data_IF_869601533044
#
_entry.id   IF_869601533044
#
_cell.length_a   1.000
_cell.length_b   1.000
_cell.length_c   1.000
_cell.angle_alpha   90.00
_cell.angle_beta   90.00
_cell.angle_gamma   90.00
#
_symmetry.space_group_name_H-M   'P 1'
#
loop_
_entity.id
_entity.type
_entity.pdbx_description
1 polymer ?
#
# COMPACT_ATOMS: atom_id res chain seq x y z
N UNK A 1 4.02 21.97 -5.42
CA UNK A 1 2.84 21.20 -4.99
C UNK A 1 2.89 20.95 -3.52
N UNK A 2 4.08 20.37 -3.19
CA UNK A 2 4.26 20.23 -2.00
C UNK A 2 4.16 21.45 -0.64
N UNK A 3 4.13 22.59 -0.97
CA UNK A 3 4.84 23.62 -0.14
C UNK A 3 2.89 23.73 0.45
N UNK A 4 1.88 23.38 -0.47
CA UNK A 4 0.84 23.93 -0.15
C UNK A 4 0.29 22.84 0.76
N UNK A 5 0.92 22.01 0.72
CA UNK A 5 0.33 20.68 1.96
C UNK A 5 1.06 21.03 3.49
N UNK A 6 2.09 21.70 3.29
CA UNK A 6 2.41 22.38 4.33
C UNK A 6 2.37 23.88 4.99
N UNK A 7 1.33 24.36 4.32
CA UNK A 7 0.34 25.74 4.96
C UNK A 7 -1.05 25.57 5.40
N UNK A 8 -1.41 26.15 6.04
CA UNK A 8 -2.49 25.74 7.00
C UNK A 8 -2.83 26.33 7.90
N UNK A 9 -4.21 26.72 8.90
CA UNK A 9 -5.00 27.31 9.72
C UNK A 9 -4.21 26.29 11.04
N UNK A 10 -4.16 27.07 11.92
CA UNK A 10 -3.46 26.99 13.43
C UNK A 10 -4.23 25.25 13.82
N UNK A 11 -5.78 25.08 13.51
CA UNK A 11 -6.73 24.25 14.07
C UNK A 11 -5.39 23.25 12.76
N UNK A 12 -4.87 23.13 11.52
CA UNK A 12 -4.35 22.11 10.24
C UNK A 12 -3.09 22.19 11.31
N UNK A 13 -2.13 22.76 11.54
CA UNK A 13 -0.97 22.82 12.22
C UNK A 13 -1.48 22.04 13.73
N UNK A 14 -1.91 22.03 14.60
CA UNK A 14 -2.45 21.07 15.82
C UNK A 14 -2.76 19.64 15.37
N UNK A 15 -3.71 19.37 14.09
CA UNK A 15 -3.99 18.23 14.11
C UNK A 15 -2.79 17.81 13.21
N UNK A 16 -1.85 18.36 12.46
CA UNK A 16 -0.65 17.37 12.14
C UNK A 16 0.17 17.29 13.30
N UNK A 17 0.45 17.90 14.30
CA UNK A 17 1.31 17.79 15.43
C UNK A 17 0.86 16.76 16.10
N UNK A 18 -0.55 16.68 16.48
CA UNK A 18 -1.71 15.54 16.94
C UNK A 18 -1.09 14.02 16.50
N UNK A 19 -1.03 14.11 14.83
CA UNK A 19 -0.72 12.99 14.29
C UNK A 19 0.83 12.65 14.28
N UNK A 20 1.52 13.63 14.27
CA UNK A 20 3.30 13.07 14.40
C UNK A 20 3.33 12.68 15.73
N UNK A 21 2.52 13.13 16.82
CA UNK A 21 2.70 12.39 18.05
C UNK A 21 2.65 10.91 18.14
N UNK A 22 1.14 10.76 17.41
CA UNK A 22 0.57 9.40 17.75
C UNK A 22 2.06 8.91 16.86
N UNK A 23 2.37 9.11 15.50
CA UNK A 23 3.74 8.40 15.18
C UNK A 23 4.87 8.52 15.55
N UNK A 24 5.05 8.91 16.46
CA UNK A 24 6.48 9.35 17.09
C UNK A 24 6.17 8.07 18.42
N UNK A 25 5.21 7.69 19.08
CA UNK A 25 4.81 7.03 20.05
C UNK A 25 4.81 5.76 19.05
N UNK A 26 4.21 5.59 17.82
CA UNK A 26 4.19 3.95 17.53
C UNK A 26 5.52 3.51 17.25
N UNK A 27 6.58 4.84 16.80
CA UNK A 27 8.17 4.70 16.37
C UNK A 27 8.60 4.28 17.43
N UNK A 28 8.73 4.55 18.59
CA UNK A 28 9.10 4.74 19.76
C UNK A 28 8.99 3.18 20.03
N UNK A 29 7.76 2.65 20.13
CA UNK A 29 7.13 0.99 20.49
C UNK A 29 8.07 0.30 19.58
N UNK A 30 8.48 0.46 18.01
CA UNK A 30 8.84 -0.33 17.46
C UNK A 30 10.29 -0.06 17.19
N UNK A 31 10.92 0.91 17.98
CA UNK A 31 12.37 0.68 18.61
C UNK A 31 12.91 -0.02 19.83
N UNK A 32 11.21 -0.53 20.61
CA UNK A 32 12.11 -1.98 21.53
C UNK A 32 11.21 -2.56 20.84
N UNK A 33 10.53 -2.99 19.81
CA UNK A 33 10.15 -4.06 19.42
C UNK A 33 11.58 -4.63 18.27
N UNK A 34 11.97 -3.62 18.00
CA UNK A 34 13.63 -4.02 17.09
C UNK A 34 14.74 -4.42 17.90
N UNK A 35 14.29 -3.93 19.09
CA UNK A 35 15.95 -4.61 20.16
C UNK A 35 15.38 -5.56 20.89
N UNK A 36 13.94 -5.77 21.37
CA UNK A 36 13.88 -7.22 21.73
C UNK A 36 13.06 -8.75 20.95
N UNK A 37 12.86 -7.63 20.09
CA UNK A 37 12.42 -9.03 18.78
C UNK A 37 10.70 -8.88 19.00
N UNK A 38 9.92 -9.76 18.19
CA UNK A 38 8.60 -9.73 17.91
C UNK A 38 7.45 -10.45 19.25
N UNK A 39 8.77 -11.14 20.12
CA UNK A 39 7.96 -11.39 20.89
C UNK A 39 6.90 -10.36 22.12
N UNK A 40 7.37 -9.05 21.56
CA UNK A 40 6.29 -8.14 22.72
C UNK A 40 4.93 -7.72 21.14
N UNK A 41 5.00 -8.19 20.75
CA UNK A 41 3.63 -8.22 19.97
C UNK A 41 2.33 -9.52 20.70
N UNK A 42 2.94 -10.43 21.30
CA UNK A 42 2.15 -11.06 21.87
C UNK A 42 2.10 -12.63 20.69
N UNK A 43 2.67 -12.20 19.96
CA UNK A 43 2.40 -13.29 18.90
C UNK A 43 2.87 -14.84 19.36
N UNK A 44 2.22 -16.07 19.20
CA UNK A 44 3.11 -17.11 19.22
C UNK A 44 3.95 -18.07 18.28
N UNK A 45 4.10 -19.20 18.87
CA UNK A 45 4.72 -20.02 17.94
C UNK A 45 3.80 -20.55 16.92
N UNK A 46 2.22 -20.67 17.66
CA UNK A 46 0.96 -21.39 16.38
C UNK A 46 0.43 -19.97 15.96
N UNK A 47 0.43 -19.04 15.96
CA UNK A 47 0.13 -17.69 15.53
C UNK A 47 0.94 -16.94 15.73
N UNK A 48 1.58 -17.25 14.65
CA UNK A 48 2.95 -16.46 13.93
C UNK A 48 2.82 -15.12 13.14
N UNK A 49 1.21 -14.95 12.97
CA UNK A 49 0.98 -13.70 12.18
C UNK A 49 0.29 -12.70 12.75
N UNK A 50 -0.07 -11.69 13.48
CA UNK A 50 -1.06 -11.34 14.29
C UNK A 50 -1.51 -9.93 13.40
N UNK A 51 -1.02 -8.86 14.05
CA UNK A 51 -2.25 -7.67 14.14
C UNK A 51 -1.54 -6.72 12.85
N UNK A 52 -0.07 -6.78 12.34
CA UNK A 52 0.53 -6.39 11.33
C UNK A 52 0.19 -6.85 10.29
N UNK A 53 0.18 -8.07 10.20
CA UNK A 53 -0.75 -8.88 9.00
C UNK A 53 -2.17 -8.60 8.71
N UNK A 54 -3.20 -8.71 9.37
CA UNK A 54 -4.16 -8.48 9.62
C UNK A 54 -4.50 -7.28 8.85
N UNK A 55 -3.60 -6.04 9.33
CA UNK A 55 -3.72 -4.63 9.38
C UNK A 55 -3.35 -4.70 8.14
N UNK A 56 -2.30 -5.37 7.16
CA UNK A 56 -1.93 -5.24 5.90
C UNK A 56 -3.10 -5.67 4.57
N UNK A 57 -3.60 -7.25 5.25
CA UNK A 57 -4.58 -7.31 4.52
C UNK A 57 -5.76 -6.71 4.53
N UNK A 58 -5.97 -5.88 5.30
CA UNK A 58 -7.36 -4.84 5.33
C UNK A 58 -7.12 -3.95 4.15
N UNK A 59 -5.69 -3.60 4.43
CA UNK A 59 -5.04 -2.17 3.55
C UNK A 59 -5.09 -2.39 2.25
N UNK A 60 -4.77 -3.88 2.02
CA UNK A 60 -5.00 -4.37 0.45
C UNK A 60 -6.06 -4.01 -0.08
N UNK A 61 -7.26 -4.33 0.82
CA UNK A 61 -8.28 -4.33 0.44
C UNK A 61 -8.85 -2.51 0.20
N UNK A 62 -8.60 -1.94 1.17
CA UNK A 62 -8.52 -0.12 0.62
C UNK A 62 -7.98 0.47 -0.11
N UNK A 63 -6.70 -0.74 -0.83
CA UNK A 63 -5.86 0.04 -1.59
C UNK A 63 -6.82 -0.44 -3.04
N UNK A 64 -6.91 -1.77 -3.28
CA UNK A 64 -7.72 -1.67 -4.79
C UNK A 64 -8.85 -1.01 -4.79
N UNK A 65 -9.70 -0.78 -3.84
CA UNK A 65 -10.50 0.39 -3.67
C UNK A 65 -10.96 1.31 -4.72
N UNK A 66 -9.93 2.07 -4.73
CA UNK A 66 -9.56 3.07 -5.89
C UNK A 66 -9.69 2.22 -7.20
N UNK A 67 -9.53 1.40 -7.62
CA UNK A 67 -9.92 0.91 -9.28
C UNK A 67 -11.74 1.14 -9.41
N UNK A 68 -12.29 0.62 -8.34
CA UNK A 68 -13.58 0.90 -8.53
C UNK A 68 -13.97 2.56 -8.82
N UNK A 69 -13.03 2.87 -9.03
CA UNK A 69 -13.27 4.84 -9.19
C UNK A 69 -12.55 4.66 -10.78
N UNK A 70 -11.38 3.97 -10.95
CA UNK A 70 -10.74 4.33 -12.19
C UNK A 70 -11.42 3.61 -13.49
N UNK A 71 -12.19 2.49 -12.93
CA UNK A 71 -12.72 1.37 -14.32
C UNK A 71 -13.90 2.44 -14.98
N UNK A 72 -14.86 3.11 -14.16
CA UNK A 72 -15.95 3.54 -15.27
C UNK A 72 -15.45 4.88 -15.79
N UNK A 73 -14.58 5.15 -14.86
CA UNK A 73 -13.59 6.73 -15.48
C UNK A 73 -13.02 6.57 -16.56
N UNK A 74 -12.47 5.52 -16.53
CA UNK A 74 -11.14 5.51 -18.68
C UNK A 74 -11.77 4.23 -19.13
N UNK A 75 -12.47 3.49 -18.67
CA UNK A 75 -13.06 2.21 -19.75
C UNK A 75 -14.48 2.70 -20.16
N UNK A 76 -15.31 3.27 -19.28
CA UNK A 76 -17.22 3.30 -19.60
C UNK A 76 -17.18 5.08 -19.91
N UNK A 77 -15.79 6.01 -20.12
CA UNK A 77 -15.92 7.76 -20.21
C UNK A 77 -16.88 8.22 -19.21
N UNK A 78 -17.06 7.48 -18.23
CA UNK A 78 -18.14 8.21 -17.12
C UNK A 78 -17.26 9.60 -16.13
N UNK A 79 -17.43 10.39 -16.96
CA UNK A 79 -16.56 11.76 -16.68
C UNK A 79 -16.95 12.51 -14.98
N UNK A 80 -18.00 12.15 -14.43
CA UNK A 80 -18.14 12.13 -13.18
C UNK A 80 -17.60 11.72 -12.31
N UNK A 81 -16.40 10.53 -12.30
CA UNK A 81 -15.56 10.04 -11.70
C UNK A 81 -14.28 10.52 -11.67
N UNK A 82 -13.86 11.84 -12.69
CA UNK A 82 -12.49 12.18 -12.77
C UNK A 82 -11.77 12.67 -11.69
N UNK A 83 -12.63 13.31 -10.78
CA UNK A 83 -12.00 14.37 -9.75
C UNK A 83 -11.94 13.46 -8.37
N UNK A 84 -12.72 12.63 -8.34
CA UNK A 84 -12.62 11.61 -7.59
C UNK A 84 -11.38 10.24 -7.67
N UNK A 85 -11.55 9.84 -9.28
CA UNK A 85 -10.39 8.89 -9.06
C UNK A 85 -8.72 9.59 -8.40
N UNK A 86 -9.02 10.75 -8.88
CA UNK A 86 -7.68 11.29 -8.17
C UNK A 86 -7.37 11.09 -6.76
N UNK A 87 -8.45 11.15 -5.92
CA UNK A 87 -8.28 10.91 -4.49
C UNK A 87 -8.47 9.24 -3.94
N UNK A 88 -9.02 8.80 -5.33
CA UNK A 88 -8.86 7.21 -5.13
C UNK A 88 -7.07 6.68 -5.54
N UNK A 89 -6.74 7.65 -6.71
CA UNK A 89 -5.30 7.18 -6.32
C UNK A 89 -4.51 7.27 -5.27
N UNK A 90 -4.29 8.26 -4.67
CA UNK A 90 -3.77 9.04 -3.60
C UNK A 90 -3.92 8.46 -2.58
N UNK A 91 -5.14 7.44 -2.08
CA UNK A 91 -5.66 6.32 -1.21
C UNK A 91 -5.07 5.45 -1.38
N UNK A 92 -5.01 4.93 -2.59
CA UNK A 92 -4.47 3.51 -2.68
C UNK A 92 -2.20 4.02 -2.84
N UNK A 93 -1.98 4.93 -2.79
CA UNK A 93 -0.71 4.81 -2.67
C UNK A 93 -0.14 5.44 -0.70
N UNK A 94 -1.00 5.78 0.10
CA UNK A 94 -1.41 6.03 1.54
C UNK A 94 -1.37 4.37 1.62
N UNK A 95 -2.39 4.00 1.28
CA UNK A 95 -2.63 2.11 1.55
C UNK A 95 -1.55 0.93 1.61
N UNK A 96 -1.21 1.11 0.17
CA UNK A 96 0.13 0.46 -0.16
C UNK A 96 1.34 0.72 0.71
N UNK A 97 1.52 2.11 0.90
CA UNK A 97 2.76 2.60 1.70
C UNK A 97 2.59 2.07 2.88
N UNK A 98 1.45 1.78 3.52
CA UNK A 98 1.26 1.09 4.83
C UNK A 98 1.27 -0.32 4.88
N UNK A 99 0.50 -1.32 3.83
CA UNK A 99 1.04 -2.73 3.69
C UNK A 99 2.40 -2.38 3.92
N UNK A 100 3.19 -1.99 2.93
CA UNK A 100 4.63 -2.22 2.90
C UNK A 100 5.36 -1.90 4.35
N UNK A 101 5.04 -0.84 5.52
CA UNK A 101 5.38 -0.87 6.41
C UNK A 101 5.19 -2.10 6.91
N UNK A 102 3.85 -2.62 7.28
CA UNK A 102 3.12 -3.25 7.86
C UNK A 102 4.14 -4.88 7.72
N UNK A 103 4.15 -5.32 6.55
CA UNK A 103 5.82 -6.31 5.80
C UNK A 103 6.43 -6.08 6.89
N UNK A 104 7.47 -5.03 6.72
CA UNK A 104 8.65 -4.50 6.90
C UNK A 104 9.05 -4.83 8.61
N UNK A 105 7.71 -4.04 9.36
CA UNK A 105 7.90 -4.49 10.57
C UNK A 105 7.38 -5.97 11.24
N UNK A 106 7.07 -6.22 10.51
CA UNK A 106 6.61 -8.07 11.03
C UNK A 106 8.09 -8.91 10.49
N UNK A 107 8.97 -7.92 9.40
CA UNK A 107 9.95 -8.83 9.84
C UNK A 107 10.67 -8.76 10.81
N UNK A 108 11.60 -10.83 11.10
CA UNK A 108 12.17 -10.59 12.20
C UNK A 108 13.34 -10.02 12.51
N UNK A 109 14.16 -9.95 11.05
CA UNK A 109 15.15 -9.20 10.87
C UNK A 109 15.21 -8.34 9.11
N UNK A 110 14.52 -7.06 9.73
CA UNK A 110 14.74 -6.02 8.97
C UNK A 110 15.66 -5.79 7.97
N UNK A 111 16.66 -5.74 8.29
CA UNK A 111 17.94 -5.21 7.67
C UNK A 111 18.37 -5.68 7.15
N UNK A 112 18.14 -7.10 6.63
CA UNK A 112 17.95 -8.29 5.68
C UNK A 112 17.40 -8.04 4.50
N UNK A 113 16.34 -6.92 4.50
CA UNK A 113 14.99 -6.73 3.54
C UNK A 113 15.96 -6.71 2.04
N UNK A 114 16.99 -5.82 2.14
CA UNK A 114 17.57 -5.97 0.87
C UNK A 114 18.01 -7.21 -0.15
N UNK A 115 17.95 -8.15 1.29
CA UNK A 115 18.42 -9.44 0.36
C UNK A 115 17.17 -10.15 -0.43
N UNK A 116 16.05 -9.61 -0.28
CA UNK A 116 14.96 -10.52 -1.25
C UNK A 116 15.23 -8.99 -2.75
N UNK A 117 15.62 -8.15 -2.65
CA UNK A 117 15.94 -7.68 -4.22
C UNK A 117 17.35 -8.43 -4.95
N UNK A 118 18.37 -8.49 -3.89
CA UNK A 118 19.80 -8.96 -4.43
C UNK A 118 19.53 -10.50 -4.64
N UNK A 119 18.77 -11.85 -4.08
CA UNK A 119 18.67 -12.77 -4.29
C UNK A 119 16.88 -13.07 -4.59
N UNK A 120 16.88 -12.94 -5.94
CA UNK A 120 15.69 -12.84 -6.56
C UNK A 120 15.12 -14.47 -5.96
N UNK A 121 13.81 -14.76 -5.41
CA UNK A 121 13.22 -16.34 -5.37
C UNK A 121 11.55 -16.17 -5.73
N UNK A 122 11.80 -16.79 -7.66
CA UNK A 122 10.52 -16.39 -8.04
C UNK A 122 9.50 -17.69 -7.53
N UNK A 123 10.23 -18.68 -6.77
CA UNK A 123 9.10 -19.96 -6.27
C UNK A 123 8.33 -19.49 -5.00
N UNK A 124 8.84 -17.98 -4.39
CA UNK A 124 8.16 -17.80 -2.87
C UNK A 124 6.99 -16.67 -3.85
N UNK A 125 6.15 -16.88 -3.04
CA UNK A 125 4.88 -15.93 -2.97
C UNK A 125 4.85 -14.86 -2.66
N UNK A 126 6.14 -14.72 -1.60
CA UNK A 126 6.48 -13.51 -0.66
C UNK A 126 7.24 -12.60 -1.45
N UNK A 127 8.08 -13.17 -2.32
CA UNK A 127 8.61 -12.27 -3.53
C UNK A 127 7.56 -11.89 -4.70
N UNK A 128 6.62 -12.41 -5.06
CA UNK A 128 5.64 -11.80 -5.85
C UNK A 128 4.91 -10.84 -5.13
N UNK A 129 4.82 -10.84 -3.72
CA UNK A 129 4.01 -9.73 -3.17
C UNK A 129 4.84 -8.60 -3.03
N UNK A 130 6.13 -8.67 -3.34
CA UNK A 130 6.75 -7.48 -2.95
C UNK A 130 7.18 -6.71 -4.52
N UNK A 131 7.10 -7.83 -5.28
CA UNK A 131 7.04 -6.94 -7.13
C UNK A 131 5.95 -6.25 -6.89
N UNK A 132 4.46 -6.83 -6.90
CA UNK A 132 3.38 -6.33 -6.80
C UNK A 132 2.60 -4.97 -5.99
N UNK A 133 2.81 -5.41 -4.31
CA UNK A 133 2.92 -3.87 -4.16
C UNK A 133 3.97 -2.91 -4.35
N UNK A 134 4.97 -3.15 -4.70
CA UNK A 134 5.99 -2.15 -5.42
C UNK A 134 5.53 -1.40 -6.39
N UNK A 135 5.27 -2.25 -7.41
CA UNK A 135 4.93 -1.93 -8.73
C UNK A 135 3.51 -0.90 -8.89
N UNK A 136 2.63 -1.55 -8.22
CA UNK A 136 1.09 -0.67 -8.14
C UNK A 136 1.81 0.63 -7.21
N UNK A 137 2.49 0.77 -5.65
CA UNK A 137 2.96 2.05 -5.33
C UNK A 137 3.79 2.84 -6.56
N UNK A 138 4.32 2.52 -7.65
CA UNK A 138 5.12 3.11 -8.53
C UNK A 138 4.06 3.91 -9.50
N UNK A 139 3.43 2.80 -10.14
CA UNK A 139 2.22 2.99 -11.04
C UNK A 139 0.95 4.16 -10.28
N UNK A 140 0.58 4.23 -9.15
CA UNK A 140 -0.56 5.46 -8.78
C UNK A 140 0.10 6.03 -7.91
N UNK A 141 1.38 6.23 -7.96
CA UNK A 141 2.65 7.64 -7.29
C UNK A 141 2.50 8.08 -9.01
N UNK A 142 2.62 7.70 -10.17
CA UNK A 142 3.46 8.23 -11.40
C UNK A 142 1.82 9.06 -11.75
N UNK A 143 1.04 8.26 -11.89
CA UNK A 143 -0.46 8.10 -12.38
C UNK A 143 -1.10 9.50 -11.33
N UNK A 144 -1.44 9.36 -10.19
CA UNK A 144 -2.09 10.04 -9.39
C UNK A 144 -1.33 11.76 -8.96
N UNK A 145 0.30 11.65 -9.46
CA UNK A 145 0.66 12.73 -9.18
C UNK A 145 0.55 13.61 -10.70
N UNK A 146 1.09 13.14 -11.87
CA UNK A 146 0.67 13.52 -13.01
C UNK A 146 -0.67 13.93 -13.30
N UNK A 147 -2.16 13.36 -13.07
CA UNK A 147 -3.43 13.36 -13.11
C UNK A 147 -3.21 14.81 -12.38
N UNK A 148 -3.29 14.98 -11.09
CA UNK A 148 -3.27 16.24 -10.55
C UNK A 148 -2.49 17.61 -10.73
N UNK A 149 -1.16 17.39 -10.92
CA UNK A 149 -0.66 18.17 -12.21
C UNK A 149 -1.64 18.79 -13.13
N UNK A 150 -2.15 17.88 -13.80
CA UNK A 150 -3.11 17.72 -15.27
C UNK A 150 -4.16 18.80 -14.64
N UNK A 151 -4.83 18.62 -13.62
CA UNK A 151 -6.05 19.39 -13.26
C UNK A 151 -5.74 20.52 -12.34
N UNK A 152 -5.13 20.88 -11.67
CA UNK A 152 -4.19 22.05 -11.23
C UNK A 152 -4.37 22.79 -12.51
N UNK A 153 -3.70 22.44 -14.05
CA UNK A 153 -3.36 23.29 -14.87
C UNK A 153 -4.60 23.51 -16.06
N UNK A 154 -5.94 22.83 -15.54
CA UNK A 154 -6.77 23.07 -16.45
C UNK A 154 -6.27 22.42 -17.45
N UNK A 155 -5.51 21.34 -17.49
CA UNK A 155 -4.94 20.91 -19.21
C UNK A 155 -5.84 19.08 -18.83
N UNK A 156 -5.70 18.60 -19.97
CA UNK A 156 -5.86 17.33 -20.30
C UNK A 156 -5.03 16.50 -19.84
N UNK A 157 -4.77 15.15 -19.09
CA UNK A 157 -3.71 14.43 -18.65
C UNK A 157 -3.08 14.06 -19.87
N UNK A 158 -1.64 13.82 -19.60
CA UNK A 158 -0.87 13.41 -21.11
C UNK A 158 -1.09 12.24 -21.38
N UNK A 159 -1.19 11.65 -22.95
CA UNK A 159 -1.50 10.65 -23.81
C UNK A 159 -0.43 9.34 -23.06
N UNK A 160 0.54 9.64 -22.82
CA UNK A 160 1.42 8.35 -22.09
C UNK A 160 0.80 7.95 -20.93
N UNK A 161 -0.31 8.75 -20.14
CA UNK A 161 -0.73 8.22 -19.22
C UNK A 161 -1.47 7.14 -19.01
N UNK A 162 -2.48 7.12 -20.18
CA UNK A 162 -3.38 6.08 -20.80
C UNK A 162 -2.84 4.36 -20.27
N UNK A 163 -1.60 3.83 -21.21
CA UNK A 163 -1.53 2.70 -21.04
C UNK A 163 -1.01 2.41 -19.50
N UNK A 164 -0.15 3.22 -18.66
CA UNK A 164 0.15 2.80 -17.00
C UNK A 164 -1.18 2.97 -16.51
N UNK A 165 -2.40 3.69 -16.92
CA UNK A 165 -3.97 3.26 -16.22
C UNK A 165 -4.14 2.16 -16.69
N UNK A 166 -3.97 1.51 -17.47
CA UNK A 166 -4.44 0.09 -18.14
C UNK A 166 -3.85 -0.37 -17.49
N UNK A 167 -2.25 -0.35 -17.33
CA UNK A 167 -1.38 -1.76 -16.51
C UNK A 167 -2.10 -1.49 -14.96
N UNK A 168 -2.39 -0.51 -14.46
CA UNK A 168 -3.02 -0.63 -12.96
C UNK A 168 -4.08 -1.36 -12.60
N UNK A 169 -4.82 -1.21 -13.54
CA UNK A 169 -5.96 -2.31 -13.16
C UNK A 169 -6.10 -3.85 -13.20
N UNK A 170 -4.84 -4.51 -13.85
CA UNK A 170 -4.49 -5.71 -13.78
C UNK A 170 -3.56 -6.29 -12.34
N UNK A 171 -2.69 -4.88 -11.89
CA UNK A 171 -2.06 -4.75 -10.90
C UNK A 171 -2.83 -4.90 -9.45
N UNK A 172 -3.66 -3.74 -9.58
CA UNK A 172 -4.84 -4.08 -8.55
C UNK A 172 -5.13 -5.27 -8.26
N UNK A 173 -5.79 -5.71 -9.29
CA UNK A 173 -6.42 -7.27 -9.51
C UNK A 173 -4.96 -8.49 -8.69
N UNK A 174 -3.81 -8.28 -9.17
CA UNK A 174 -2.82 -8.99 -8.47
C UNK A 174 -2.30 -8.73 -7.49
N UNK A 175 -2.36 -7.35 -6.32
CA UNK A 175 -2.17 -7.13 -4.85
C UNK A 175 -3.18 -8.16 -4.36
N UNK A 176 -4.57 -8.17 -4.78
CA UNK A 176 -5.67 -9.15 -4.22
C UNK A 176 -5.18 -10.46 -4.13
N UNK A 177 -5.02 -10.82 -5.60
CA UNK A 177 -4.49 -12.62 -5.89
C UNK A 177 -2.90 -12.77 -5.09
N UNK A 178 -2.22 -12.36 -5.36
CA UNK A 178 -1.19 -12.31 -4.24
C UNK A 178 -1.07 -12.45 -2.83
N UNK A 179 -1.77 -11.37 -2.39
CA UNK A 179 -2.25 -11.23 -1.01
C UNK A 179 -2.93 -12.72 -0.73
N UNK A 180 -4.07 -12.95 -1.44
CA UNK A 180 -4.96 -14.49 -1.20
C UNK A 180 -4.07 -15.54 -0.92
N UNK A 181 -3.15 -15.80 -1.85
CA UNK A 181 -2.06 -16.62 -2.32
C UNK A 181 -0.88 -16.51 -1.26
N UNK A 182 -0.76 -15.83 -0.31
CA UNK A 182 -0.39 -15.74 0.86
C UNK A 182 -0.64 -16.69 2.12
N UNK A 183 -1.92 -16.69 1.98
CA UNK A 183 -2.58 -17.00 2.83
C UNK A 183 -3.13 -18.72 2.50
N UNK A 184 -3.13 -18.62 1.67
CA UNK A 184 -3.53 -20.20 1.11
C UNK A 184 -1.94 -20.64 1.01
N UNK A 185 -1.10 -20.18 0.82
CA UNK A 185 0.09 -21.06 1.04
C UNK A 185 0.93 -21.22 2.21
N UNK A 186 0.03 -20.91 3.54
CA UNK A 186 0.63 -20.87 4.76
C UNK A 186 0.44 -23.06 5.32
N UNK A 187 1.62 -23.27 5.53
CA UNK A 187 1.41 -24.54 6.33
C UNK A 187 0.98 -24.40 7.54
N UNK A 188 0.04 -25.45 7.63
CA UNK A 188 -0.58 -25.84 8.97
C UNK A 188 -2.22 -25.08 9.35
N UNK A 189 -2.26 -24.40 8.09
CA UNK A 189 -3.52 -23.40 7.96
C UNK A 189 -5.00 -24.38 7.16
N UNK A 190 -4.76 -25.63 6.81
CA UNK A 190 -5.81 -26.33 6.09
C UNK A 190 -6.94 -25.73 5.95
N UNK A 191 -7.68 -25.14 6.57
CA UNK A 191 -8.82 -23.94 6.55
C UNK A 191 -8.76 -22.85 5.21
N UNK A 192 -7.27 -22.36 4.84
CA UNK A 192 -7.31 -21.26 3.90
C UNK A 192 -6.86 -22.00 3.26
N UNK A 193 -6.18 -23.49 2.53
CA UNK A 193 -6.26 -23.49 1.47
C UNK A 193 -7.17 -24.32 0.89
N UNK A 194 -7.82 -22.83 0.13
CA UNK A 194 -9.17 -23.08 -0.45
C UNK A 194 -9.02 -22.05 -2.08
N UNK A 195 -9.75 -22.89 -3.33
CA UNK A 195 -9.41 -22.19 -4.21
C UNK A 195 -10.46 -20.94 -4.02
#
# INVERSE_FOLDING_TARGET
>A
MLEKALTGTKKYYGWMAALLAVIGVGFACYLWQFSFGLGITGMSRDVSWGFYIAQFTFLVGVAASAVMVVLPYYLHNYKAFGRITILGEFLAVASVTMCILFIFVDLGQPTRVVNVLLHPSPNSVLFWDMIVLNGYLLLNIVIGWKVLEAERNDVAPAGWLKPLIYLSIPWAVSIHTVTAYLYCGLPGRGFWLTA
#
